data_IF_633007136136
#
_entry.id   IF_633007136136
#
_cell.length_a   1.000
_cell.length_b   1.000
_cell.length_c   1.000
_cell.angle_alpha   90.00
_cell.angle_beta   90.00
_cell.angle_gamma   90.00
#
_symmetry.space_group_name_H-M   'P 1'
#
loop_
_entity.id
_entity.type
_entity.pdbx_description
1 polymer ?
#
# COMPACT_ATOMS: atom_id res chain seq x y z
N UNK A 1 -5.77 4.04 -30.84
CA UNK A 1 -5.35 3.83 -29.79
C UNK A 1 -5.96 4.40 -28.57
N UNK A 2 -6.46 3.38 -28.17
CA UNK A 2 -7.38 3.91 -26.55
C UNK A 2 -6.73 4.46 -25.74
N UNK A 3 -6.61 5.65 -25.77
CA UNK A 3 -6.43 6.72 -25.09
C UNK A 3 -7.23 6.71 -23.67
N UNK A 4 -8.64 6.39 -23.74
CA UNK A 4 -9.11 6.58 -22.65
C UNK A 4 -9.50 4.77 -21.50
N UNK A 5 -8.38 4.12 -22.13
CA UNK A 5 -8.42 3.07 -21.22
C UNK A 5 -7.83 3.37 -19.51
N UNK A 6 -8.88 2.58 -19.36
CA UNK A 6 -8.29 2.96 -17.50
C UNK A 6 -7.21 2.14 -16.74
N UNK A 7 -6.51 2.60 -16.45
CA UNK A 7 -5.35 2.02 -15.06
C UNK A 7 -5.54 1.68 -14.68
N UNK A 8 -5.71 -0.11 -14.37
CA UNK A 8 -6.38 -0.69 -13.31
C UNK A 8 -5.24 -1.02 -12.46
N UNK A 9 -5.22 -0.79 -10.83
CA UNK A 9 -4.49 -1.25 -9.99
C UNK A 9 -5.07 -2.71 -9.60
N UNK A 10 -4.14 -3.45 -9.40
CA UNK A 10 -4.37 -5.16 -8.79
C UNK A 10 -4.16 -4.64 -7.27
N UNK A 11 -5.17 -4.30 -6.14
CA UNK A 11 -5.21 -3.79 -4.86
C UNK A 11 -4.50 -5.33 -3.94
N UNK A 12 -4.37 -6.00 -4.46
CA UNK A 12 -4.61 -7.37 -3.86
C UNK A 12 -2.78 -7.62 -4.01
N UNK A 13 -1.85 -7.27 -4.92
CA UNK A 13 -1.05 -6.87 -4.93
C UNK A 13 -0.31 -5.96 -3.92
N UNK A 14 -0.73 -5.12 -4.08
CA UNK A 14 -0.76 -3.35 -3.44
C UNK A 14 -0.54 -4.26 -1.81
N UNK A 15 -1.62 -4.87 -1.52
CA UNK A 15 -1.79 -5.53 -0.54
C UNK A 15 -0.45 -6.22 0.39
N UNK A 16 -0.19 -6.83 -0.64
CA UNK A 16 1.23 -7.70 -0.18
C UNK A 16 2.34 -7.09 -0.27
N UNK A 17 2.28 -5.75 -0.78
CA UNK A 17 3.29 -5.02 -0.62
C UNK A 17 3.53 -4.51 0.42
N UNK A 18 2.12 -3.95 1.13
CA UNK A 18 2.01 -3.02 2.59
C UNK A 18 2.36 -4.12 3.41
N UNK A 19 2.01 -5.43 3.64
CA UNK A 19 2.69 -6.37 4.39
C UNK A 19 3.83 -6.56 4.40
N UNK A 20 4.74 -6.41 2.91
CA UNK A 20 5.85 -6.70 3.18
C UNK A 20 6.88 -5.62 3.73
N UNK A 21 6.27 -4.48 3.52
CA UNK A 21 6.59 -3.22 4.56
C UNK A 21 6.82 -3.12 5.86
N UNK A 22 5.38 -3.81 6.50
CA UNK A 22 5.14 -3.79 7.45
C UNK A 22 6.36 -5.40 8.16
N UNK A 23 6.54 -6.22 7.63
CA UNK A 23 7.85 -7.29 8.06
C UNK A 23 7.04 -8.29 8.84
N UNK A 24 7.66 -9.01 9.39
CA UNK A 24 7.27 -9.97 10.29
C UNK A 24 6.90 -9.91 11.77
N UNK A 25 8.08 -8.81 12.43
CA UNK A 25 7.88 -8.38 13.49
C UNK A 25 7.00 -7.22 13.99
N UNK A 26 6.66 -6.72 12.84
CA UNK A 26 5.72 -5.93 13.25
C UNK A 26 4.36 -6.09 13.57
N UNK A 27 3.75 -5.38 14.50
CA UNK A 27 2.03 -6.34 14.43
C UNK A 27 1.40 -5.14 13.71
N UNK A 28 0.26 -5.45 13.60
CA UNK A 28 -0.84 -4.79 12.36
C UNK A 28 -1.07 -3.41 13.64
N UNK A 29 -1.36 -3.63 14.75
CA UNK A 29 -1.85 -2.48 15.64
C UNK A 29 -0.74 -1.15 15.48
N UNK A 30 0.50 -1.77 16.15
CA UNK A 30 1.58 -0.78 16.10
C UNK A 30 1.91 -0.20 14.49
N UNK A 31 1.79 -1.06 13.52
CA UNK A 31 1.79 -0.47 12.32
C UNK A 31 0.88 0.65 11.82
N UNK A 32 -0.24 -0.18 12.44
CA UNK A 32 -1.32 0.92 11.90
C UNK A 32 -1.59 2.44 12.21
N UNK A 33 -1.16 2.55 14.04
CA UNK A 33 -1.06 3.86 14.38
C UNK A 33 -0.15 4.22 13.28
N UNK A 34 1.27 4.39 13.13
CA UNK A 34 2.06 4.95 12.81
C UNK A 34 1.89 5.29 11.15
N UNK A 35 0.54 4.92 10.74
CA UNK A 35 0.11 5.07 9.46
C UNK A 35 -0.92 6.05 9.64
N UNK A 36 -1.30 6.39 10.97
CA UNK A 36 -2.76 6.98 11.58
C UNK A 36 -4.31 6.43 10.85
N UNK A 37 -3.73 5.07 10.69
CA UNK A 37 -5.15 4.36 10.32
C UNK A 37 -5.72 3.50 12.17
N UNK A 38 -6.51 3.04 11.58
CA UNK A 38 -7.31 1.84 12.47
C UNK A 38 -6.48 0.83 12.01
N UNK A 39 -6.30 -0.40 12.88
CA UNK A 39 -5.92 -1.69 12.80
C UNK A 39 -6.58 -2.42 11.76
N UNK A 40 -7.75 -2.84 11.68
CA UNK A 40 -9.50 -2.92 10.40
C UNK A 40 -9.08 -2.60 9.62
N UNK A 41 -8.96 -0.93 9.30
CA UNK A 41 -8.28 -0.18 8.39
C UNK A 41 -6.63 -0.85 7.72
N UNK A 42 -6.13 -1.33 8.47
CA UNK A 42 -4.54 -1.95 7.22
C UNK A 42 -5.45 -3.21 7.15
N UNK A 43 -6.17 -4.14 7.61
CA UNK A 43 -5.85 -5.45 7.74
C UNK A 43 -6.75 -5.24 6.61
N UNK A 44 -7.45 -4.86 6.27
CA UNK A 44 -8.41 -4.51 4.58
C UNK A 44 -7.16 -4.33 3.72
N UNK A 45 -6.28 -3.17 4.06
CA UNK A 45 -5.61 -2.62 3.22
C UNK A 45 -4.52 -3.87 2.05
N UNK A 46 -3.80 -4.77 3.56
CA UNK A 46 -3.34 -5.58 3.15
C UNK A 46 -3.79 -7.09 2.44
N UNK A 47 -5.49 -7.08 2.58
CA UNK A 47 -5.90 -8.02 2.28
C UNK A 47 -6.47 -7.67 0.31
N UNK A 48 -6.34 -6.78 0.38
CA UNK A 48 -6.76 -6.25 -0.70
C UNK A 48 -8.10 -5.92 -1.05
N UNK A 49 -8.57 -5.61 0.31
CA UNK A 49 -10.40 -5.42 0.30
C UNK A 49 -10.78 -4.27 -0.26
N UNK A 50 -9.69 -2.94 0.30
CA UNK A 50 -9.93 -1.83 -0.45
C UNK A 50 -9.19 -0.92 -1.02
N UNK A 51 -9.29 0.15 -1.63
CA UNK A 51 -8.09 1.19 -2.39
C UNK A 51 -7.30 1.57 -1.07
N UNK A 52 -6.46 2.31 -1.33
CA UNK A 52 -5.43 2.99 -0.22
C UNK A 52 -5.39 4.31 -0.53
N UNK A 53 -6.01 5.22 0.25
CA UNK A 53 -5.87 6.34 -0.43
C UNK A 53 -4.60 6.93 0.11
N UNK A 54 -4.45 8.40 -0.53
CA UNK A 54 -3.33 9.33 -1.45
C UNK A 54 -2.64 9.42 -0.12
N UNK A 55 -3.00 9.87 1.10
CA UNK A 55 -2.26 10.24 2.10
C UNK A 55 -1.42 9.03 2.59
N UNK A 56 -2.41 7.74 3.36
CA UNK A 56 -1.93 6.68 3.63
C UNK A 56 -0.58 5.72 2.49
N UNK A 57 -0.65 6.23 1.24
CA UNK A 57 0.55 5.43 0.79
C UNK A 57 1.69 6.60 0.46
N UNK A 58 1.55 7.83 0.41
CA UNK A 58 2.29 8.86 0.66
C UNK A 58 3.38 8.22 1.86
N UNK A 59 2.35 8.17 2.93
CA UNK A 59 3.08 7.69 4.92
C UNK A 59 3.89 6.55 4.32
N UNK A 60 3.07 5.24 3.77
CA UNK A 60 3.77 3.63 3.34
C UNK A 60 5.19 4.64 2.65
N UNK A 61 5.21 4.99 1.58
CA UNK A 61 6.29 5.32 0.71
C UNK A 61 7.67 5.67 1.33
N UNK A 62 7.25 6.85 2.23
CA UNK A 62 7.95 7.68 3.16
C UNK A 62 8.58 6.50 4.22
N UNK A 63 7.88 5.92 4.67
CA UNK A 63 7.92 4.84 5.15
C UNK A 63 9.13 4.24 5.27
N UNK A 64 9.19 3.60 3.82
CA UNK A 64 9.64 2.38 3.68
C UNK A 64 10.75 2.54 2.36
N UNK A 65 10.81 4.04 1.96
CA UNK A 65 11.92 4.22 1.05
C UNK A 65 11.77 3.29 0.01
N UNK A 66 10.66 3.13 -0.33
CA UNK A 66 9.85 2.86 -1.54
C UNK A 66 9.46 4.01 -2.09
N UNK A 67 8.96 3.80 -3.25
CA UNK A 67 8.20 5.20 -4.47
C UNK A 67 6.95 4.47 -4.32
N UNK A 68 5.67 5.55 -4.59
CA UNK A 68 4.14 4.72 -4.48
C UNK A 68 4.46 4.40 -5.89
N UNK A 69 5.03 4.62 -7.14
CA UNK A 69 4.55 4.01 -8.06
C UNK A 69 4.84 2.27 -7.59
N UNK A 70 5.75 1.75 -6.97
CA UNK A 70 6.63 0.79 -6.60
C UNK A 70 5.29 0.21 -5.86
N UNK A 71 4.56 0.67 -4.79
CA UNK A 71 3.59 0.50 -4.20
C UNK A 71 2.46 -0.21 -4.66
N UNK A 72 2.03 0.73 -5.93
CA UNK A 72 0.91 0.56 -6.53
C UNK A 72 1.26 -0.66 -7.78
N UNK A 73 2.43 -0.58 -8.60
CA UNK A 73 2.77 -1.61 -9.60
C UNK A 73 3.54 -2.43 -9.60
N UNK A 74 4.31 -2.42 -8.68
CA UNK A 74 5.71 -3.16 -8.40
C UNK A 74 7.03 -2.62 -9.28
N UNK A 75 6.69 -1.86 -9.54
CA UNK A 75 8.12 -1.14 -10.24
C UNK A 75 8.72 -0.15 -9.83
N UNK A 76 9.93 -0.45 -9.60
CA UNK A 76 10.67 0.91 -9.11
C UNK A 76 11.75 1.38 -9.97
N UNK A 77 11.10 2.77 -10.78
CA UNK A 77 11.81 3.43 -11.50
C UNK A 77 13.26 3.94 -11.08
N UNK A 78 14.16 3.98 -10.37
CA UNK A 78 14.92 4.35 -10.05
C UNK A 78 16.16 4.18 -10.60
#
# INVERSE_FOLDING_TARGET
MPASRKLEIDWRSVGRRVREIRGFEANQAAFSRELGISQGQLSRYEQGASEIGAAVLLRLARKSGKTIEWLLTGFDNT
#
